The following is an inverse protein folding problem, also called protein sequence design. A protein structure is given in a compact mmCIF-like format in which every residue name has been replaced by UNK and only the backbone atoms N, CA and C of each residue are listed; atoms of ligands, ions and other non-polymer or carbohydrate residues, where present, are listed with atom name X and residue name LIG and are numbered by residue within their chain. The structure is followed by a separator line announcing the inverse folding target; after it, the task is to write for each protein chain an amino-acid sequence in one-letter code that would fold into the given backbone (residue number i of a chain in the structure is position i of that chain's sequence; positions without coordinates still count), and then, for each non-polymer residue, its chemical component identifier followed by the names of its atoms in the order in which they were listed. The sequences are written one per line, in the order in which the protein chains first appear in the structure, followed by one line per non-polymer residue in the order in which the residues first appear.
data_IF_086016237787
#
_entry.id   IF_086016237787
#
_cell.length_a   1.000
_cell.length_b   1.000
_cell.length_c   1.000
_cell.angle_alpha   90.00
_cell.angle_beta   90.00
_cell.angle_gamma   90.00
#
_symmetry.space_group_name_H-M   'P 1'
#
loop_
_entity.id
_entity.type
_entity.pdbx_description
1 polymer ?
#
# COMPACT_ATOMS: atom_id res chain seq x y z
N UNK A 1 6.79 -1.36 22.25
CA UNK A 1 6.25 -1.13 21.25
C UNK A 1 4.89 -0.19 20.87
N UNK A 2 4.01 -0.32 21.99
CA UNK A 2 3.20 0.07 21.68
C UNK A 2 2.66 1.62 22.54
N UNK A 3 4.06 2.05 23.22
CA UNK A 3 3.56 3.31 23.39
C UNK A 3 4.19 4.58 22.41
N UNK A 4 4.71 4.24 21.36
CA UNK A 4 5.17 5.11 20.46
C UNK A 4 3.60 5.76 19.07
N UNK A 5 2.49 4.71 19.64
CA UNK A 5 1.31 5.26 19.01
C UNK A 5 0.97 6.25 19.84
N UNK A 6 0.91 6.32 21.04
CA UNK A 6 0.66 7.38 22.03
C UNK A 6 1.18 9.24 21.75
N UNK A 7 2.07 8.86 20.95
CA UNK A 7 2.72 10.18 20.07
C UNK A 7 2.90 10.50 19.17
N UNK A 8 1.79 9.89 17.91
CA UNK A 8 1.91 10.49 16.92
C UNK A 8 0.33 11.54 16.84
N UNK A 9 0.43 12.92 17.10
CA UNK A 9 -0.46 13.84 17.05
C UNK A 9 -1.83 13.70 15.54
N UNK A 10 -2.14 13.49 16.01
CA UNK A 10 -3.37 13.36 14.45
C UNK A 10 -2.91 14.32 13.20
N UNK A 11 -2.46 15.44 13.52
CA UNK A 11 -1.62 16.38 13.01
C UNK A 11 -0.67 15.80 11.83
N UNK A 12 0.23 15.00 12.60
CA UNK A 12 1.09 14.43 11.49
C UNK A 12 0.56 13.28 10.37
N UNK A 13 -0.12 12.58 10.70
CA UNK A 13 -1.06 11.71 10.02
C UNK A 13 -1.47 12.59 8.76
N UNK A 14 -1.78 13.46 8.17
CA UNK A 14 -2.21 14.28 7.20
C UNK A 14 -0.79 14.59 6.46
N UNK A 15 0.40 15.15 7.17
CA UNK A 15 1.79 15.19 6.52
C UNK A 15 2.40 14.21 5.93
N UNK A 16 2.30 13.03 6.28
CA UNK A 16 2.59 11.58 6.12
C UNK A 16 1.93 10.98 5.04
N UNK A 17 0.36 11.44 5.21
CA UNK A 17 -0.58 11.03 3.73
C UNK A 17 -0.35 12.21 2.95
N UNK A 18 0.34 13.10 2.89
CA UNK A 18 0.53 14.19 1.83
C UNK A 18 2.29 13.97 1.18
N UNK A 19 2.83 13.73 1.92
CA UNK A 19 4.14 13.50 2.08
C UNK A 19 4.00 11.89 0.77
N UNK A 20 3.12 10.99 1.33
CA UNK A 20 2.98 9.76 0.59
C UNK A 20 2.66 9.59 -0.55
N UNK A 21 1.91 10.62 -1.20
CA UNK A 21 1.43 10.75 -2.30
C UNK A 21 2.45 11.80 -3.29
N UNK A 22 3.63 12.86 -3.01
CA UNK A 22 3.79 13.44 -3.43
C UNK A 22 5.69 12.79 -3.78
N UNK A 23 5.94 11.53 -2.94
CA UNK A 23 7.02 10.31 -3.17
C UNK A 23 6.25 9.65 -4.48
N UNK A 24 4.86 9.16 -3.89
CA UNK A 24 4.32 8.23 -5.74
C UNK A 24 4.50 8.75 -6.42
N UNK A 25 4.02 10.49 -6.72
CA UNK A 25 4.18 11.37 -7.97
C UNK A 25 5.68 11.24 -8.28
N UNK A 26 6.82 11.47 -7.17
CA UNK A 26 8.24 11.17 -7.67
C UNK A 26 8.68 10.33 -8.10
N UNK A 27 8.39 9.17 -7.58
CA UNK A 27 9.00 7.65 -8.14
C UNK A 27 7.78 7.81 -9.84
N UNK A 28 6.35 7.98 -10.03
CA UNK A 28 6.10 7.87 -11.23
C UNK A 28 6.80 8.48 -12.43
N UNK A 29 7.26 9.80 -11.93
CA UNK A 29 8.23 11.21 -12.30
C UNK A 29 9.36 9.93 -12.79
N UNK A 30 10.34 9.72 -11.86
CA UNK A 30 11.51 9.05 -11.86
C UNK A 30 11.69 7.83 -13.23
N UNK A 31 10.52 6.87 -12.70
CA UNK A 31 9.88 6.00 -13.49
C UNK A 31 9.97 6.43 -15.36
N UNK A 32 8.88 7.75 -15.42
CA UNK A 32 8.91 8.53 -16.81
C UNK A 32 10.38 8.70 -17.13
N UNK A 33 11.19 9.36 -16.07
CA UNK A 33 12.36 9.92 -16.78
C UNK A 33 13.46 8.90 -17.12
N UNK A 34 13.80 7.56 -16.84
CA UNK A 34 14.41 6.78 -16.64
C UNK A 34 14.00 6.14 -18.32
N UNK A 35 12.52 6.07 -18.13
CA UNK A 35 12.01 5.43 -19.77
C UNK A 35 12.53 6.74 -20.67
N UNK A 36 12.57 7.92 -20.79
CA UNK A 36 13.15 8.67 -21.78
C UNK A 36 14.50 9.30 -21.70
N UNK A 37 15.29 8.74 -20.75
CA UNK A 37 16.84 8.93 -20.59
C UNK A 37 17.81 7.20 -20.63
N UNK A 38 17.22 6.17 -20.38
CA UNK A 38 17.45 4.65 -20.88
C UNK A 38 18.09 5.00 -22.75
N UNK A 39 19.20 4.74 -22.61
CA UNK A 39 19.64 3.95 -23.96
C UNK A 39 18.96 2.45 -23.48
N UNK A 40 17.74 2.14 -24.27
CA UNK A 40 17.28 0.89 -23.58
C UNK A 40 18.20 -0.37 -23.99
N UNK A 41 18.85 -0.62 -22.94
CA UNK A 41 19.37 -1.85 -23.05
C UNK A 41 18.08 -2.88 -23.52
N UNK A 42 18.51 -3.41 -24.80
CA UNK A 42 17.26 -4.02 -24.93
C UNK A 42 16.74 -5.55 -24.86
N UNK A 43 16.49 -5.36 -23.59
CA UNK A 43 16.01 -7.04 -22.88
C UNK A 43 14.70 -7.40 -23.75
N UNK A 44 14.95 -8.64 -24.03
CA UNK A 44 13.80 -9.05 -24.52
C UNK A 44 12.11 -8.59 -23.88
N UNK A 45 11.27 -8.29 -24.70
CA UNK A 45 10.04 -7.68 -23.76
C UNK A 45 9.19 -8.76 -24.39
N UNK A 46 8.80 -9.54 -23.64
CA UNK A 46 7.87 -10.74 -24.19
C UNK A 46 6.38 -9.84 -23.56
N UNK A 47 5.77 -9.49 -24.08
CA UNK A 47 4.11 -9.10 -24.13
C UNK A 47 3.48 -10.62 -24.19
N UNK A 48 3.35 -11.32 -24.29
CA UNK A 48 2.12 -12.23 -24.56
C UNK A 48 2.53 -13.29 -24.00
N UNK A 49 3.99 -13.91 -23.55
CA UNK A 49 4.60 -15.24 -23.08
C UNK A 49 5.25 -14.84 -21.52
N UNK A 50 3.98 -15.29 -20.63
CA UNK A 50 4.45 -15.92 -19.03
C UNK A 50 5.53 -16.74 -19.09
N UNK A 51 6.40 -16.09 -18.18
CA UNK A 51 8.09 -16.33 -17.93
C UNK A 51 7.55 -18.22 -17.31
N UNK A 52 6.51 -18.05 -16.08
CA UNK A 52 6.52 -19.64 -15.79
C UNK A 52 5.01 -19.34 -15.48
N UNK A 53 4.31 -20.52 -15.40
CA UNK A 53 2.70 -20.32 -14.44
C UNK A 53 2.76 -20.11 -13.16
N UNK A 54 4.19 -20.41 -12.72
CA UNK A 54 4.71 -20.45 -10.99
C UNK A 54 4.10 -18.95 -10.64
N UNK A 55 5.14 -17.70 -11.67
CA UNK A 55 4.97 -16.40 -11.84
C UNK A 55 4.07 -15.62 -11.82
N UNK A 56 2.92 -16.14 -12.78
CA UNK A 56 1.50 -15.57 -12.56
C UNK A 56 0.79 -16.03 -11.38
N UNK A 57 1.16 -16.95 -10.73
CA UNK A 57 0.50 -17.59 -8.88
C UNK A 57 1.18 -16.72 -8.17
N UNK A 58 2.40 -16.45 -8.47
CA UNK A 58 2.48 -15.83 -7.27
C UNK A 58 2.70 -14.39 -7.56
N UNK A 59 2.33 -13.28 -8.67
CA UNK A 59 2.25 -12.30 -8.56
C UNK A 59 0.73 -11.94 -8.12
N UNK A 60 -0.52 -12.91 -8.65
CA UNK A 60 -2.18 -12.61 -7.64
C UNK A 60 -1.97 -12.11 -6.44
N UNK A 61 -1.38 -12.87 -5.35
CA UNK A 61 -1.44 -12.45 -4.28
C UNK A 61 -0.36 -10.90 -3.81
N UNK A 62 0.46 -10.15 -4.87
CA UNK A 62 0.97 -8.71 -4.58
C UNK A 62 -0.43 -7.94 -5.87
N UNK A 63 -0.72 -8.70 -6.50
CA UNK A 63 -2.18 -7.38 -7.23
C UNK A 63 -3.33 -7.40 -6.00
N UNK A 64 -3.09 -8.44 -5.65
CA UNK A 64 -4.69 -8.38 -4.41
C UNK A 64 -4.33 -7.60 -3.20
N UNK A 65 -3.25 -7.34 -2.91
CA UNK A 65 -2.49 -6.63 -1.90
C UNK A 65 -2.31 -4.94 -2.18
N UNK A 66 -2.30 -4.85 -3.16
CA UNK A 66 -2.12 -3.31 -4.23
C UNK A 66 -3.72 -3.13 -3.51
N UNK A 67 -4.66 -3.86 -4.10
CA UNK A 67 -6.03 -3.04 -3.48
C UNK A 67 -6.75 -3.18 -1.99
N UNK A 68 -5.46 -3.81 -1.14
CA UNK A 68 -6.28 -3.75 0.43
C UNK A 68 -5.83 -2.39 1.03
N UNK A 69 -7.20 -1.62 0.98
CA UNK A 69 -7.71 -0.74 1.60
C UNK A 69 -9.09 -0.63 1.71
N UNK A 70 -9.94 -1.49 2.07
CA UNK A 70 -11.21 -1.66 2.78
C UNK A 70 -11.39 -1.38 3.90
N UNK A 71 -10.14 -1.64 5.03
CA UNK A 71 -10.45 -1.55 6.10
C UNK A 71 -10.64 0.68 6.58
N UNK A 72 -9.48 0.99 5.50
CA UNK A 72 -10.09 2.27 5.75
C UNK A 72 -11.00 2.73 4.91
N UNK A 73 -12.26 2.14 5.01
CA UNK A 73 -13.51 2.92 4.39
C UNK A 73 -13.99 3.40 5.42
N UNK A 74 -14.23 2.57 6.58
CA UNK A 74 -15.35 3.05 7.67
C UNK A 74 -14.51 4.43 8.45
N UNK A 75 -13.30 4.56 8.45
CA UNK A 75 -12.73 6.16 8.72
C UNK A 75 -13.45 7.07 7.68
N UNK A 76 -13.61 6.93 6.31
CA UNK A 76 -13.51 7.80 5.34
C UNK A 76 -14.83 8.13 5.41
N UNK A 77 -15.81 6.94 5.81
CA UNK A 77 -17.07 7.19 5.98
C UNK A 77 -17.70 8.31 7.14
N UNK A 78 -17.21 7.81 8.53
CA UNK A 78 -17.07 9.02 9.71
C UNK A 78 -16.40 10.12 9.16
N UNK A 79 -15.46 10.68 8.62
CA UNK A 79 -15.38 11.60 7.97
C UNK A 79 -16.00 12.33 7.12
N UNK A 80 -16.73 11.66 6.40
CA UNK A 80 -17.47 12.25 4.92
C UNK A 80 -18.78 13.02 5.68
N UNK A 81 -18.87 14.29 5.87
CA UNK A 81 -19.81 14.95 5.89
C UNK A 81 -21.53 14.36 5.65
N UNK A 82 -22.20 14.48 5.95
CA UNK A 82 -23.79 14.08 6.11
C UNK A 82 -24.49 14.02 4.49
N UNK A 83 -24.05 14.74 3.95
CA UNK A 83 -24.90 14.80 2.21
C UNK A 83 -23.93 13.77 1.53
N UNK A 84 -22.84 13.37 1.81
CA UNK A 84 -22.09 12.42 0.89
C UNK A 84 -22.36 10.49 1.29
N UNK A 85 -22.47 10.38 2.24
CA UNK A 85 -23.17 9.05 2.37
C UNK A 85 -23.55 8.09 1.69
N UNK A 86 -25.09 8.92 1.41
CA UNK A 86 -25.64 8.04 0.15
C UNK A 86 -24.62 7.62 -1.25
N UNK A 87 -23.74 8.59 -1.43
CA UNK A 87 -22.78 8.00 -2.81
C UNK A 87 -21.48 7.68 -2.11
N UNK A 88 -21.25 6.83 -1.00
CA UNK A 88 -19.74 6.71 -0.82
C UNK A 88 -19.76 5.73 -1.32
N UNK A 89 -20.44 4.80 -2.34
CA UNK A 89 -20.04 3.46 -2.72
C UNK A 89 -19.65 4.26 -4.15
N UNK A 90 -20.29 5.48 -4.84
CA UNK A 90 -19.72 6.03 -5.81
C UNK A 90 -18.28 6.76 -6.04
N UNK A 91 -18.08 7.44 -4.68
CA UNK A 91 -17.12 8.26 -4.33
C UNK A 91 -15.77 6.67 -4.52
N UNK A 92 -15.97 5.73 -4.45
CA UNK A 92 -15.13 4.42 -4.20
C UNK A 92 -15.01 4.17 -5.08
N UNK A 93 -15.96 3.73 -5.96
CA UNK A 93 -15.61 3.00 -7.16
C UNK A 93 -14.84 4.09 -7.70
N UNK A 94 -15.16 5.88 -8.14
CA UNK A 94 -14.71 6.44 -9.28
C UNK A 94 -13.20 6.82 -8.25
N UNK A 95 -12.61 6.90 -7.34
CA UNK A 95 -11.35 6.59 -6.81
C UNK A 95 -10.41 5.47 -7.50
N UNK A 96 -10.78 4.16 -6.97
CA UNK A 96 -10.40 2.95 -7.73
C UNK A 96 -9.76 3.05 -9.13
N UNK A 97 -11.14 3.49 -9.83
CA UNK A 97 -11.18 3.56 -11.07
C UNK A 97 -10.40 4.44 -11.88
N UNK A 98 -10.50 4.99 -11.35
CA UNK A 98 -9.94 6.84 -12.32
C UNK A 98 -8.59 6.99 -11.73
N UNK A 99 -8.36 6.75 -10.54
CA UNK A 99 -6.57 6.98 -9.67
C UNK A 99 -6.00 5.66 -9.67
N UNK A 100 -6.38 5.09 -9.03
CA UNK A 100 -5.53 3.63 -8.23
C UNK A 100 -5.13 2.52 -9.81
N UNK A 101 -6.21 1.90 -9.98
CA UNK A 101 -6.30 1.31 -11.33
C UNK A 101 -5.00 1.13 -12.53
N UNK A 102 -5.36 3.01 -12.64
CA UNK A 102 -4.44 3.63 -14.18
C UNK A 102 -3.19 3.44 -13.46
N UNK A 103 -2.99 4.18 -12.31
CA UNK A 103 -1.34 4.12 -11.69
C UNK A 103 -0.59 2.89 -11.57
N UNK A 104 -1.16 1.78 -10.93
CA UNK A 104 -1.22 0.51 -11.12
C UNK A 104 -0.51 -0.14 -11.98
N UNK A 105 -1.38 -0.08 -13.36
CA UNK A 105 -0.98 -0.60 -14.43
C UNK A 105 0.16 0.58 -15.26
N UNK A 106 -0.26 1.85 -15.19
CA UNK A 106 0.91 2.78 -15.65
C UNK A 106 2.85 2.33 -14.97
N UNK A 107 2.05 2.12 -13.74
CA UNK A 107 3.71 2.28 -12.85
C UNK A 107 4.44 0.59 -13.49
N UNK A 108 3.30 -0.42 -13.76
CA UNK A 108 3.74 -1.94 -13.98
C UNK A 108 4.17 -2.16 -14.98
N UNK A 109 3.63 -1.52 -15.94
CA UNK A 109 4.50 -1.37 -17.72
C UNK A 109 5.37 -0.37 -17.83
N UNK A 110 5.56 0.75 -17.23
CA UNK A 110 6.82 1.45 -17.26
C UNK A 110 7.99 0.96 -16.35
N UNK A 111 7.79 -0.03 -15.04
CA UNK A 111 8.91 -0.91 -14.50
C UNK A 111 9.42 -2.04 -15.22
N UNK A 112 8.65 -2.81 -16.19
CA UNK A 112 8.51 -3.93 -17.24
C UNK A 112 9.30 -3.06 -18.47
N UNK A 113 8.89 -1.98 -18.79
CA UNK A 113 9.42 -1.64 -19.38
C UNK A 113 11.33 -1.02 -19.38
N UNK A 114 11.47 -0.79 -18.46
CA UNK A 114 12.87 -0.39 -17.72
C UNK A 114 14.01 -1.62 -17.79
N UNK A 115 13.47 -2.44 -17.09
CA UNK A 115 14.27 -3.94 -16.56
C UNK A 115 13.86 -4.93 -17.74
N UNK A 116 12.64 -5.26 -18.85
CA UNK A 116 12.56 -6.60 -19.28
C UNK A 116 12.42 -7.91 -18.73
N UNK A 117 12.81 -8.78 -19.38
CA UNK A 117 12.50 -10.16 -19.08
C UNK A 117 13.81 -10.51 -17.59
N UNK A 118 14.27 -9.19 -17.16
CA UNK A 118 15.14 -9.60 -16.13
C UNK A 118 14.82 -8.35 -14.49
N UNK A 119 13.00 -8.68 -14.90
CA UNK A 119 12.49 -7.75 -13.80
C UNK A 119 12.63 -8.85 -12.37
N UNK A 120 13.58 -7.84 -10.95
CA UNK A 120 13.57 -8.72 -9.94
C UNK A 120 12.09 -8.29 -9.30
N UNK A 121 11.68 -9.30 -8.67
CA UNK A 121 10.41 -9.55 -7.87
C UNK A 121 10.27 -7.75 -7.14
N UNK A 122 10.92 -7.03 -6.57
CA UNK A 122 11.48 -6.02 -6.02
C UNK A 122 12.11 -5.41 -6.55
N UNK A 123 11.12 -4.08 -7.08
CA UNK A 123 11.86 -2.81 -7.60
C UNK A 123 13.21 -2.21 -6.62
N UNK A 124 12.85 -2.04 -5.30
CA UNK A 124 13.92 -1.36 -4.75
C UNK A 124 15.11 -2.15 -4.39
N UNK A 125 15.34 -3.55 -4.38
CA UNK A 125 16.63 -4.37 -4.91
C UNK A 125 17.12 -3.84 -6.37
N UNK A 126 16.28 -3.09 -7.27
CA UNK A 126 17.00 -3.30 -8.79
C UNK A 126 17.42 -1.89 -8.95
N UNK A 127 16.65 -0.63 -8.03
CA UNK A 127 17.17 0.68 -7.82
C UNK A 127 18.62 0.36 -7.10
N UNK A 128 18.76 -0.34 -5.78
CA UNK A 128 20.01 -0.08 -4.98
C UNK A 128 21.40 -0.58 -5.94
N UNK A 129 21.67 -1.13 -6.47
CA UNK A 129 23.00 -1.28 -7.67
C UNK A 129 23.16 0.03 -8.58
N UNK A 130 21.95 0.47 -8.62
CA UNK A 130 22.11 1.97 -9.85
C UNK A 130 23.09 3.09 -8.97
N UNK A 131 24.29 3.51 -9.93
CA UNK A 131 25.05 4.46 -9.45
C UNK A 131 24.03 5.66 -9.83
N UNK A 132 22.72 5.87 -10.09
CA UNK A 132 21.95 7.40 -10.35
C UNK A 132 21.69 7.70 -9.46
N UNK A 133 22.02 9.01 -9.04
CA UNK A 133 21.64 10.15 -8.10
C UNK A 133 19.59 9.80 -7.93
N UNK A 134 19.12 9.92 -9.02
CA UNK A 134 17.96 9.72 -8.81
C UNK A 134 16.95 9.07 -8.33
N UNK A 135 17.59 7.80 -8.60
CA UNK A 135 17.24 6.46 -8.07
C UNK A 135 17.59 6.23 -6.49
N UNK A 136 18.81 6.67 -6.12
CA UNK A 136 19.20 7.00 -4.87
C UNK A 136 18.28 7.33 -3.59
N UNK A 137 17.68 8.82 -4.30
CA UNK A 137 16.87 10.03 -3.82
C UNK A 137 15.41 8.51 -3.48
N UNK A 138 14.98 8.52 -4.77
CA UNK A 138 13.84 7.85 -4.70
C UNK A 138 13.48 6.72 -3.95
N UNK A 139 14.85 5.75 -3.78
CA UNK A 139 14.69 4.82 -2.69
C UNK A 139 14.60 5.48 -0.99
N UNK A 140 15.44 6.00 -0.67
CA UNK A 140 15.39 6.81 0.13
C UNK A 140 13.81 7.11 0.86
N UNK A 141 13.34 7.71 0.00
CA UNK A 141 11.95 8.06 0.11
C UNK A 141 11.05 7.20 0.09
N UNK A 142 11.12 6.45 -0.71
CA UNK A 142 10.13 4.56 -0.66
C UNK A 142 10.81 4.53 0.89
N UNK A 143 11.78 4.39 1.21
CA UNK A 143 12.22 3.55 2.77
C UNK A 143 11.10 4.30 3.71
N UNK A 144 11.16 5.56 3.36
CA UNK A 144 11.05 6.90 4.57
C UNK A 144 9.53 6.48 4.68
N UNK A 145 9.05 6.46 3.75
CA UNK A 145 7.33 6.58 3.57
C UNK A 145 6.88 5.05 4.43
N UNK A 146 7.55 3.87 3.92
CA UNK A 146 7.27 2.71 4.46
C UNK A 146 6.91 2.46 5.56
N UNK A 147 7.95 3.08 6.36
CA UNK A 147 8.45 3.68 7.86
C UNK A 147 7.27 3.86 8.46
N UNK A 148 6.81 5.42 7.97
CA UNK A 148 5.58 5.72 7.79
C UNK A 148 4.63 5.33 8.10
N UNK A 149 4.48 4.47 6.80
CA UNK A 149 3.06 3.96 7.15
C UNK A 149 2.96 2.57 8.55
N UNK A 150 3.96 2.13 8.76
CA UNK A 150 3.64 0.91 10.16
C UNK A 150 2.79 1.53 11.24
N UNK A 151 3.02 2.97 12.02
CA UNK A 151 2.33 3.62 12.44
C UNK A 151 0.98 3.48 11.97
N UNK A 152 0.75 3.82 11.03
CA UNK A 152 -0.37 3.97 10.42
C UNK A 152 -1.29 2.42 10.65
N UNK A 153 -0.97 1.59 10.20
CA UNK A 153 -1.74 0.04 10.06
C UNK A 153 -1.61 -0.53 11.76
N UNK A 154 -1.05 0.14 12.62
CA UNK A 154 -1.16 -0.25 14.36
C UNK A 154 -2.24 0.53 14.75
N UNK A 155 -2.36 1.83 14.57
CA UNK A 155 -4.03 2.77 14.91
C UNK A 155 -5.09 1.66 14.74
N UNK A 156 -5.64 1.59 13.60
CA UNK A 156 -6.82 0.84 13.31
C UNK A 156 -6.32 -0.61 14.17
N UNK A 157 -5.52 -1.63 13.96
CA UNK A 157 -5.07 -2.65 14.45
C UNK A 157 -5.50 -2.68 16.05
N UNK A 158 -4.89 -1.56 17.10
CA UNK A 158 -5.32 -1.12 18.18
C UNK A 158 -6.65 -0.91 18.57
N UNK A 159 -7.80 0.03 17.52
CA UNK A 159 -8.48 0.12 18.07
C UNK A 159 -9.35 -0.97 17.81
N UNK A 160 -9.62 -2.09 16.76
CA UNK A 160 -10.12 -3.40 16.53
C UNK A 160 -9.40 -4.50 17.98
N UNK A 161 -8.45 -4.26 18.79
CA UNK A 161 -8.12 -4.93 19.44
C UNK A 161 -8.56 -4.77 20.99
N UNK A 162 -8.85 -3.43 21.10
CA UNK A 162 -9.06 -2.42 22.40
C UNK A 162 -10.62 -3.17 22.68
N UNK A 163 -11.21 -3.07 21.33
CA UNK A 163 -12.77 -3.19 21.72
C UNK A 163 -13.03 -5.06 21.70
N UNK A 164 -12.23 -5.38 20.83
CA UNK A 164 -12.26 -7.08 20.91
C UNK A 164 -11.70 -8.11 22.14
N UNK A 165 -10.82 -7.28 22.97
CA UNK A 165 -10.09 -7.71 23.95
C UNK A 165 -10.94 -8.44 25.26
N UNK A 166 -11.76 -7.01 25.96
CA UNK A 166 -12.68 -6.74 26.86
C UNK A 166 -13.90 -7.95 26.40
N UNK A 167 -14.49 -7.55 25.59
CA UNK A 167 -15.60 -9.01 25.18
C UNK A 167 -14.79 -10.05 24.85
N UNK A 168 -13.63 -10.21 24.36
CA UNK A 168 -13.25 -12.00 25.03
C UNK A 168 -13.40 -12.25 26.54
N UNK A 169 -12.39 -11.55 27.21
CA UNK A 169 -12.26 -11.26 28.56
C UNK A 169 -13.99 -11.80 29.38
N UNK A 170 -15.07 -11.13 28.94
CA UNK A 170 -16.62 -10.95 29.16
C UNK A 170 -17.15 -12.70 28.56
N UNK A 171 -16.46 -12.70 27.79
CA UNK A 171 -16.90 -14.27 27.28
C UNK A 171 -16.27 -15.46 27.37
N UNK A 172 -15.13 -15.15 28.41
CA UNK A 172 -14.46 -16.13 28.73
C UNK A 172 -14.75 -15.93 30.29
N UNK A 173 -15.20 -15.45 31.26
CA UNK A 173 -15.96 -15.09 32.02
C UNK A 173 -17.27 -15.56 32.27
N UNK A 174 -18.30 -15.47 31.22
CA UNK A 174 -19.12 -16.07 31.26
C UNK A 174 -19.75 -17.12 31.23
N UNK A 175 -18.55 -17.78 30.49
CA UNK A 175 -18.49 -18.97 29.85
C UNK A 175 -18.32 -19.96 30.96
N UNK A 176 -17.23 -19.48 31.40
CA UNK A 176 -16.46 -20.14 32.87
C UNK A 176 -17.51 -20.40 34.25
N UNK A 177 -18.77 -18.97 34.10
CA UNK A 177 -19.99 -19.51 35.05
C UNK A 177 -20.85 -19.89 34.76
N UNK A 178 -21.22 -20.26 32.88
CA UNK A 178 -22.18 -21.46 32.68
C UNK A 178 -21.40 -22.72 33.25
N UNK A 179 -20.21 -23.16 32.88
CA UNK A 179 -19.81 -24.95 33.21
C UNK A 179 -19.78 -24.78 34.34
N UNK A 180 -20.01 -23.51 35.34
CA UNK A 180 -19.66 -24.12 37.31
C UNK A 180 -20.94 -23.85 37.63
N UNK A 181 -22.05 -24.01 36.78
CA UNK A 181 -23.72 -23.62 37.48
C UNK A 181 -24.33 -24.99 36.62
N UNK A 182 -23.77 -26.19 35.47
CA UNK A 182 -24.22 -27.27 35.07
C UNK A 182 -23.47 -28.23 35.85
#
# INVERSE_FOLDING_TARGET
PICLVHILPLSILRYVSAGSLVCTLILFATLVYMILTAETDATTVSFWRPQSLWSVVASFPLVLSSYVGHFNIFKIDYELKHRYHADMNNIVHTSIWAVATPLYIASGIMGYLLYGDRVKSNLVQEWSGSSEWVLQVCLVAVILINICKFPLLLIPLRESLTERIPALKHANTAFLTASLLA
#
